data_IF_526399585332
#
_entry.id   IF_526399585332
#
_cell.length_a   1.000
_cell.length_b   1.000
_cell.length_c   1.000
_cell.angle_alpha   90.00
_cell.angle_beta   90.00
_cell.angle_gamma   90.00
#
_symmetry.space_group_name_H-M   'P 1'
#
loop_
_entity.id
_entity.type
_entity.pdbx_description
1 polymer ?
#
# COMPACT_ATOMS: atom_id res chain seq x y z
N UNK A 1 -28.82 -9.70 -16.01
CA UNK A 1 -27.34 -9.32 -16.66
C UNK A 1 -26.12 -9.16 -15.34
N UNK A 2 -25.65 -10.07 -14.53
CA UNK A 2 -24.57 -10.40 -13.81
C UNK A 2 -23.55 -9.61 -13.88
N UNK A 3 -23.86 -8.12 -13.67
CA UNK A 3 -22.58 -7.72 -13.16
C UNK A 3 -21.60 -7.53 -12.56
N UNK A 4 -20.40 -8.35 -13.05
CA UNK A 4 -19.30 -8.88 -12.52
C UNK A 4 -17.99 -7.78 -12.92
N UNK A 5 -18.25 -6.68 -11.91
CA UNK A 5 -17.41 -5.58 -11.91
C UNK A 5 -16.29 -5.84 -11.14
N UNK A 6 -15.24 -6.45 -12.03
CA UNK A 6 -14.02 -6.93 -11.70
C UNK A 6 -13.06 -5.55 -11.34
N UNK A 7 -13.29 -4.60 -10.04
CA UNK A 7 -12.67 -3.50 -9.42
C UNK A 7 -11.40 -4.49 -8.77
N UNK A 8 -10.11 -4.64 -9.74
CA UNK A 8 -9.12 -5.18 -9.55
C UNK A 8 -8.47 -4.82 -8.62
N UNK A 9 -8.30 -4.64 -7.18
CA UNK A 9 -7.43 -4.07 -6.41
C UNK A 9 -6.53 -4.80 -6.17
N UNK A 10 -4.96 -3.73 -6.72
CA UNK A 10 -3.79 -4.25 -6.99
C UNK A 10 -2.96 -4.44 -5.55
N UNK A 11 -2.98 -5.72 -4.56
CA UNK A 11 -2.15 -6.12 -3.68
C UNK A 11 -1.13 -5.88 -3.22
N UNK A 12 -0.77 -6.11 -4.60
CA UNK A 12 0.95 -6.31 -5.01
C UNK A 12 1.39 -4.86 -5.24
N UNK A 13 2.26 -4.15 -3.58
CA UNK A 13 2.88 -3.22 -3.96
C UNK A 13 4.69 -3.61 -3.12
N UNK A 14 5.58 -2.60 -3.77
CA UNK A 14 6.88 -2.43 -3.66
C UNK A 14 6.87 -1.37 -2.72
N UNK A 15 7.32 -1.66 -1.65
CA UNK A 15 7.50 -0.81 -0.37
C UNK A 15 9.00 -0.39 -0.56
N UNK A 16 9.74 0.56 -0.55
CA UNK A 16 11.00 1.45 -0.38
C UNK A 16 11.27 1.49 0.92
N UNK A 17 12.17 0.75 1.41
CA UNK A 17 12.91 1.95 3.14
C UNK A 17 13.54 2.84 2.90
N UNK A 18 13.10 3.71 3.68
CA UNK A 18 13.78 5.11 3.86
C UNK A 18 15.12 5.36 4.00
N UNK A 19 15.71 4.61 4.75
CA UNK A 19 16.44 3.99 5.17
C UNK A 19 17.78 3.38 4.30
N UNK A 20 17.66 2.14 4.41
CA UNK A 20 18.41 1.65 3.66
C UNK A 20 17.84 1.94 2.02
N UNK A 21 17.02 2.30 1.51
CA UNK A 21 16.54 2.24 0.08
C UNK A 21 16.52 0.73 -0.42
N UNK A 22 16.07 -0.13 -0.15
CA UNK A 22 15.79 -1.49 -0.52
C UNK A 22 14.45 -1.13 -0.50
N UNK A 23 13.63 -2.21 -1.63
CA UNK A 23 12.60 -2.13 -2.73
C UNK A 23 12.08 -3.55 -2.51
N UNK A 24 10.97 -3.71 -1.60
CA UNK A 24 10.41 -5.19 -1.45
C UNK A 24 9.27 -5.22 -2.31
N UNK A 25 8.59 -6.12 -3.06
CA UNK A 25 7.47 -6.63 -3.77
C UNK A 25 6.75 -7.49 -2.31
N UNK A 26 5.85 -6.58 -1.70
CA UNK A 26 5.30 -7.12 -0.51
C UNK A 26 3.34 -7.03 -0.61
N UNK A 27 2.71 -7.80 -0.40
CA UNK A 27 0.78 -8.12 -0.70
C UNK A 27 0.84 -7.84 0.34
N UNK A 28 -0.20 -6.38 0.01
CA UNK A 28 -1.01 -5.79 1.46
C UNK A 28 -2.07 -6.72 1.47
N UNK A 29 -2.11 -6.59 2.82
CA UNK A 29 -3.17 -7.76 3.50
C UNK A 29 -4.35 -6.61 2.78
N UNK A 30 -5.03 -7.64 2.40
CA UNK A 30 -6.96 -7.04 1.98
C UNK A 30 -7.60 -6.41 3.57
N UNK A 31 -7.57 -6.26 4.34
CA UNK A 31 -8.46 -5.92 5.51
C UNK A 31 -7.76 -4.99 6.46
N UNK A 32 -6.65 -5.25 6.78
CA UNK A 32 -6.14 -4.67 7.72
C UNK A 32 -4.77 -3.10 7.44
N UNK A 33 -4.70 -2.43 7.81
CA UNK A 33 -4.48 -1.06 7.68
C UNK A 33 -2.65 -1.07 8.34
N UNK A 34 -1.73 -1.71 7.69
CA UNK A 34 -0.10 -1.92 7.46
C UNK A 34 0.05 -0.09 8.12
N UNK A 35 0.20 0.07 9.38
CA UNK A 35 1.12 1.32 10.43
C UNK A 35 2.38 0.94 10.13
N UNK A 36 3.08 0.01 10.12
CA UNK A 36 3.86 -0.17 10.72
C UNK A 36 4.77 -1.13 9.72
N UNK A 37 5.72 -1.36 8.82
CA UNK A 37 6.44 -1.30 8.14
C UNK A 37 8.08 -1.90 8.70
N UNK A 38 8.61 -3.13 9.14
CA UNK A 38 9.66 -3.84 8.97
C UNK A 38 10.35 -3.94 8.18
N UNK A 39 11.70 -3.70 7.65
CA UNK A 39 12.15 -3.95 6.23
C UNK A 39 13.03 -4.89 6.57
N UNK A 40 13.11 -5.93 5.29
CA UNK A 40 13.63 -7.33 5.62
C UNK A 40 14.88 -6.94 5.43
N UNK A 41 15.30 -6.03 4.72
CA UNK A 41 17.03 -5.78 4.65
C UNK A 41 17.60 -5.38 5.80
N UNK A 42 17.52 -4.35 6.35
CA UNK A 42 18.09 -3.59 7.74
C UNK A 42 17.01 -3.80 8.91
N UNK A 43 15.97 -4.66 8.73
CA UNK A 43 15.35 -4.62 9.67
C UNK A 43 15.21 -3.89 10.74
N UNK A 44 14.80 -2.41 10.17
CA UNK A 44 13.99 -1.24 10.57
C UNK A 44 12.46 -1.12 10.55
N UNK A 45 12.04 -0.82 11.52
CA UNK A 45 10.68 -0.96 11.36
C UNK A 45 10.34 1.18 11.62
N UNK A 46 9.71 1.55 10.22
CA UNK A 46 9.39 2.54 10.06
C UNK A 46 7.78 3.05 9.89
N UNK A 47 6.95 3.91 10.12
CA UNK A 47 5.20 4.44 9.98
C UNK A 47 5.63 5.37 8.80
N UNK A 48 4.41 4.93 8.43
CA UNK A 48 3.56 6.30 6.98
C UNK A 48 3.99 7.72 7.36
N UNK A 49 4.45 8.53 6.56
CA UNK A 49 4.24 10.02 6.27
C UNK A 49 2.96 10.79 7.16
N UNK A 50 3.34 12.04 7.62
CA UNK A 50 1.72 12.57 8.36
C UNK A 50 0.98 12.54 7.31
N UNK A 51 0.09 12.49 7.69
CA UNK A 51 -0.91 12.93 6.28
C UNK A 51 -1.01 11.39 5.49
N UNK A 52 -0.90 10.53 5.19
CA UNK A 52 -0.87 9.31 4.68
C UNK A 52 -1.76 8.48 5.52
N UNK A 53 -1.98 7.29 4.73
CA UNK A 53 -2.97 6.58 5.54
C UNK A 53 -2.43 5.11 6.02
N UNK A 54 -1.20 4.69 5.48
CA UNK A 54 -0.37 3.47 5.75
C UNK A 54 0.99 3.53 5.20
N UNK A 55 1.86 2.86 5.44
CA UNK A 55 3.17 2.43 5.04
C UNK A 55 3.21 2.73 3.21
N UNK A 56 2.35 2.19 2.60
CA UNK A 56 1.99 2.11 1.32
C UNK A 56 1.97 2.98 0.46
N UNK A 57 0.98 3.52 1.17
CA UNK A 57 0.69 5.31 0.54
C UNK A 57 1.59 5.99 0.66
N UNK A 58 3.02 6.54 1.71
CA UNK A 58 3.66 7.19 1.61
C UNK A 58 5.09 6.41 0.92
N UNK A 59 5.36 4.88 1.23
CA UNK A 59 6.63 4.43 0.32
C UNK A 59 6.48 3.10 -0.46
N UNK A 60 4.98 2.94 -0.57
CA UNK A 60 4.55 2.13 -1.64
C UNK A 60 4.52 2.31 -2.89
N UNK A 61 4.81 1.68 -3.83
CA UNK A 61 4.39 1.94 -5.25
C UNK A 61 2.64 2.00 -5.77
N UNK A 62 1.86 1.40 -5.26
CA UNK A 62 1.27 1.07 -5.23
C UNK A 62 0.45 1.91 -3.53
N UNK A 63 -1.04 2.80 -3.98
CA UNK A 63 -1.61 3.05 -2.83
C UNK A 63 -2.58 1.91 -1.75
N UNK A 64 -2.64 1.85 -0.82
CA UNK A 64 -3.61 1.09 -0.03
C UNK A 64 -4.91 0.49 -0.72
N UNK A 65 -5.49 -0.71 -0.39
CA UNK A 65 -6.44 -1.33 -1.29
C UNK A 65 -7.92 -0.30 -0.80
N UNK A 66 -8.30 0.23 0.01
CA UNK A 66 -9.18 1.36 1.01
C UNK A 66 -9.06 2.46 -0.13
N UNK A 67 -8.11 3.42 -0.76
CA UNK A 67 -7.23 3.96 -1.02
C UNK A 67 -7.85 4.05 -2.78
N UNK A 68 -7.62 2.80 -3.42
CA UNK A 68 -7.88 2.18 -4.65
C UNK A 68 -9.30 1.57 -4.79
N UNK A 69 -10.32 0.80 -4.07
CA UNK A 69 -11.47 1.34 -3.73
C UNK A 69 -12.08 1.95 -3.67
N UNK A 70 -11.74 3.68 -3.20
CA UNK A 70 -12.20 4.84 -3.16
C UNK A 70 -12.26 5.56 -4.74
N UNK A 71 -11.07 5.69 -5.06
CA UNK A 71 -9.86 6.17 -5.98
C UNK A 71 -10.45 5.61 -7.56
N UNK A 72 -11.27 4.62 -7.68
CA UNK A 72 -12.06 3.98 -8.99
C UNK A 72 -13.74 4.66 -8.66
N UNK A 73 -13.58 5.64 -8.08
CA UNK A 73 -15.17 6.34 -7.73
C UNK A 73 -14.78 8.38 -8.38
N UNK A 74 -13.62 8.17 -8.02
CA UNK A 74 -13.50 9.48 -8.16
C UNK A 74 -12.11 10.48 -9.02
N UNK A 75 -13.19 10.85 -10.41
CA UNK A 75 -12.70 11.92 -11.33
C UNK A 75 -13.82 12.34 -11.68
N UNK A 76 -14.53 13.63 -11.30
CA UNK A 76 -13.96 15.03 -11.37
C UNK A 76 -14.69 15.85 -10.36
#
# INVERSE_FOLDING_TARGET
>A
MNISSDFKVVLKSTITCPHCRERKAETMPAGVQQWFYECSGCGMIFRPLEGDCCVFCSYGTQPCPSVQMSAGAAGE
#
